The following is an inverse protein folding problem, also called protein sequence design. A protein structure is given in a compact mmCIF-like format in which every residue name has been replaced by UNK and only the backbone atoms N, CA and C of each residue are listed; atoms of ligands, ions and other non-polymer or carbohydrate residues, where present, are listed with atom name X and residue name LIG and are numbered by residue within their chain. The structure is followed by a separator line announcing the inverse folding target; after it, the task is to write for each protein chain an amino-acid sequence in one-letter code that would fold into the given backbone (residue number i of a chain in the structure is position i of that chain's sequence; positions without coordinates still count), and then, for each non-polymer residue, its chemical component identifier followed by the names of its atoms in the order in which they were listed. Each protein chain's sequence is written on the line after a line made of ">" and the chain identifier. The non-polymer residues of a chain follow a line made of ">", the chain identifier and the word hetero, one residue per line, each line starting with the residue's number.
data_IF_364869126488
#
_entry.id   IF_364869126488
#
_cell.length_a   1.000
_cell.length_b   1.000
_cell.length_c   1.000
_cell.angle_alpha   90.00
_cell.angle_beta   90.00
_cell.angle_gamma   90.00
#
_symmetry.space_group_name_H-M   'P 1'
#
loop_
_entity.id
_entity.type
_entity.pdbx_description
1 polymer ?
#
# COMPACT_ATOMS: atom_id res chain seq x y z
N UNK A 1 8.15 -5.27 -10.80
CA UNK A 1 5.96 -5.98 -11.28
C UNK A 1 5.46 -4.56 -10.74
N UNK A 2 5.23 -3.77 -12.17
CA UNK A 2 4.14 -2.37 -11.87
C UNK A 2 3.15 -2.75 -12.37
N UNK A 3 1.87 -3.19 -12.08
CA UNK A 3 0.36 -3.61 -12.60
C UNK A 3 -0.39 -3.05 -11.85
N UNK A 4 -1.95 -2.77 -12.44
CA UNK A 4 -2.84 -2.72 -11.90
C UNK A 4 -2.57 -1.15 -11.20
N UNK A 5 -2.93 -1.01 -9.99
CA UNK A 5 -2.58 -0.31 -8.97
C UNK A 5 -1.08 0.60 -8.66
N UNK A 6 -0.35 -0.23 -9.26
CA UNK A 6 1.07 0.23 -9.68
C UNK A 6 1.40 0.94 -10.60
N UNK A 7 0.67 0.38 -11.99
CA UNK A 7 0.76 1.12 -12.90
C UNK A 7 -0.14 2.75 -13.02
N UNK A 8 -1.13 2.50 -12.00
CA UNK A 8 -1.84 3.35 -12.14
C UNK A 8 -1.24 4.76 -11.34
N UNK A 9 -0.26 4.21 -10.37
CA UNK A 9 0.55 5.40 -9.50
C UNK A 9 1.39 5.89 -10.54
N UNK A 10 2.46 4.40 -11.26
CA UNK A 10 2.68 5.43 -11.95
C UNK A 10 2.85 6.18 -13.54
N UNK A 11 1.51 5.93 -13.81
CA UNK A 11 1.48 6.58 -15.24
C UNK A 11 1.74 8.22 -15.51
N UNK A 12 1.16 8.92 -14.12
CA UNK A 12 1.47 10.57 -14.24
C UNK A 12 2.94 10.90 -14.05
N UNK A 13 4.04 9.98 -13.98
CA UNK A 13 5.47 10.80 -13.97
C UNK A 13 5.17 10.89 -15.57
N UNK A 14 6.17 12.04 -15.19
CA UNK A 14 7.21 12.52 -16.68
C UNK A 14 7.60 11.57 -17.77
N UNK A 15 7.82 10.54 -17.04
CA UNK A 15 8.62 9.81 -17.69
C UNK A 15 8.95 8.64 -17.04
N UNK A 16 8.50 7.12 -17.51
CA UNK A 16 8.24 5.70 -17.36
C UNK A 16 9.34 5.02 -17.72
N UNK A 17 10.17 4.36 -17.08
CA UNK A 17 10.81 3.79 -17.02
C UNK A 17 10.51 1.76 -17.14
N UNK A 18 10.83 0.98 -17.43
CA UNK A 18 10.91 -0.56 -17.21
C UNK A 18 11.72 -1.23 -17.41
N UNK A 19 12.28 -2.49 -16.65
CA UNK A 19 13.24 -3.27 -17.40
C UNK A 19 12.41 -4.10 -18.19
N UNK A 20 13.43 -4.93 -19.54
CA UNK A 20 12.67 -5.55 -20.60
C UNK A 20 11.55 -6.94 -19.87
N UNK A 21 11.82 -6.99 -18.90
CA UNK A 21 11.47 -8.73 -17.78
C UNK A 21 10.11 -7.94 -16.68
N UNK A 22 10.17 -6.76 -17.01
CA UNK A 22 8.74 -6.12 -16.02
C UNK A 22 7.07 -6.39 -16.75
N UNK A 23 7.01 -7.19 -15.76
CA UNK A 23 4.92 -7.30 -15.80
C UNK A 23 4.33 -5.55 -15.59
N UNK A 24 3.86 -5.39 -16.11
CA UNK A 24 3.16 -3.97 -16.07
C UNK A 24 1.42 -4.18 -17.09
N UNK A 25 1.27 -2.95 -17.41
CA UNK A 25 -0.41 -3.14 -17.93
C UNK A 25 -0.81 -3.34 -16.64
N UNK A 26 -2.21 -4.25 -16.76
CA UNK A 26 -3.32 -5.00 -15.97
C UNK A 26 -4.52 -3.57 -15.89
N UNK A 27 -4.51 -3.01 -16.85
CA UNK A 27 -4.98 -1.66 -16.78
C UNK A 27 -6.77 -2.42 -16.89
N UNK A 28 -7.39 -2.37 -15.78
CA UNK A 28 -8.28 -3.42 -15.53
C UNK A 28 -9.09 -3.05 -13.71
N UNK A 29 -10.07 -3.57 -13.69
CA UNK A 29 -10.67 -3.12 -12.10
C UNK A 29 -11.37 -4.78 -11.94
N UNK A 30 -11.36 -5.33 -10.27
CA UNK A 30 -11.78 -6.77 -10.43
C UNK A 30 -12.29 -6.56 -9.24
N UNK A 31 -13.65 -7.19 -8.80
CA UNK A 31 -14.29 -6.43 -7.67
C UNK A 31 -15.38 -8.04 -7.32
N UNK A 32 -15.97 -8.37 -6.21
CA UNK A 32 -16.81 -9.19 -5.92
C UNK A 32 -17.03 -9.33 -4.36
N UNK A 33 -18.22 -10.08 -3.70
CA UNK A 33 -17.93 -10.69 -2.78
C UNK A 33 -17.74 -11.99 -2.43
N UNK A 34 -17.56 -12.67 -1.21
CA UNK A 34 -17.68 -14.12 -0.60
C UNK A 34 -19.32 -14.40 -0.54
N UNK A 35 -19.78 -15.54 -1.40
CA UNK A 35 -20.87 -15.82 -0.73
C UNK A 35 -20.69 -16.94 0.17
N UNK A 36 -21.14 -16.93 1.57
CA UNK A 36 -20.93 -17.87 2.63
C UNK A 36 -22.53 -18.01 3.15
N UNK A 37 -23.50 -18.06 3.04
CA UNK A 37 -24.89 -18.49 3.19
C UNK A 37 -24.63 -19.57 3.65
N UNK A 38 -24.60 -20.84 2.91
CA UNK A 38 -24.24 -22.03 2.53
C UNK A 38 -23.14 -22.47 3.22
N UNK A 39 -22.36 -21.84 3.97
CA UNK A 39 -21.36 -22.16 5.17
C UNK A 39 -22.25 -22.02 6.31
N UNK A 40 -22.98 -20.63 6.40
CA UNK A 40 -23.94 -20.50 7.88
C UNK A 40 -24.80 -21.60 8.45
N UNK A 41 -25.59 -22.13 7.15
CA UNK A 41 -26.67 -23.38 7.08
C UNK A 41 -25.61 -24.13 7.66
N UNK A 42 -24.64 -24.74 7.12
CA UNK A 42 -23.85 -25.67 7.58
C UNK A 42 -23.24 -26.40 8.92
N UNK A 43 -23.39 -24.92 9.37
CA UNK A 43 -22.90 -24.58 10.88
C UNK A 43 -23.88 -24.21 12.09
N UNK A 44 -24.72 -24.25 11.37
CA UNK A 44 -26.40 -23.63 12.00
C UNK A 44 -26.23 -22.43 12.68
N UNK A 45 -24.82 -21.61 12.01
CA UNK A 45 -25.13 -20.04 12.52
C UNK A 45 -26.05 -19.00 11.90
N UNK A 46 -27.10 -18.89 12.83
CA UNK A 46 -27.73 -17.78 12.41
C UNK A 46 -27.41 -16.08 12.86
N UNK A 47 -28.05 -15.47 11.70
CA UNK A 47 -27.56 -13.70 11.57
C UNK A 47 -27.96 -13.20 11.22
N UNK A 48 -28.78 -11.85 12.16
CA UNK A 48 -29.64 -11.19 11.81
C UNK A 48 -28.78 -10.26 11.16
N UNK A 49 -28.94 -8.91 10.05
CA UNK A 49 -28.73 -8.15 8.94
C UNK A 49 -29.58 -6.63 9.25
N UNK A 50 -29.47 -5.99 10.22
CA UNK A 50 -29.96 -4.70 10.42
C UNK A 50 -29.52 -3.46 9.52
N UNK A 51 -29.79 -2.98 8.76
CA UNK A 51 -29.52 -2.18 7.59
C UNK A 51 -30.60 -1.00 7.60
N UNK A 52 -29.85 0.45 7.17
CA UNK A 52 -29.97 1.21 6.98
C UNK A 52 -30.05 2.03 5.61
N UNK A 53 -31.05 1.45 4.44
CA UNK A 53 -30.53 1.95 3.17
C UNK A 53 -30.70 0.58 2.08
N UNK A 54 -31.23 1.41 0.68
CA UNK A 54 -31.32 -0.11 0.18
C UNK A 54 -30.23 -1.22 -0.57
N UNK A 55 -29.36 -0.27 -0.52
CA UNK A 55 -27.87 -1.09 -0.62
C UNK A 55 -26.83 -0.96 -0.16
N UNK A 56 -27.06 -0.80 1.76
CA UNK A 56 -26.48 -1.15 2.55
C UNK A 56 -25.93 -2.02 3.39
N UNK A 57 -26.16 -3.53 2.82
CA UNK A 57 -26.08 -4.92 2.83
C UNK A 57 -25.27 -5.53 1.44
N UNK A 58 -25.60 -4.65 0.34
CA UNK A 58 -24.83 -5.50 -0.51
C UNK A 58 -23.97 -6.33 -0.76
N UNK A 59 -22.47 -5.98 0.06
CA UNK A 59 -21.49 -6.77 0.61
C UNK A 59 -21.32 -7.80 0.79
N UNK A 60 -22.27 -7.43 2.40
CA UNK A 60 -22.83 -9.22 2.91
C UNK A 60 -22.51 -10.23 2.02
N UNK A 61 -21.93 -11.03 3.45
CA UNK A 61 -21.47 -12.43 2.95
C UNK A 61 -23.00 -13.02 3.16
N UNK A 62 -23.92 -12.70 4.06
CA UNK A 62 -24.87 -13.87 4.16
C UNK A 62 -25.93 -14.63 3.01
N UNK A 63 -25.55 -13.43 2.51
CA UNK A 63 -26.53 -13.81 0.71
C UNK A 63 -25.90 -13.94 -0.38
N UNK A 64 -26.44 -14.01 -1.47
CA UNK A 64 -26.00 -13.76 -2.67
C UNK A 64 -26.06 -12.36 -2.86
N UNK A 65 -25.46 -11.78 -3.92
CA UNK A 65 -26.19 -10.59 -4.77
C UNK A 65 -27.49 -10.53 -5.06
N UNK A 66 -28.71 -9.32 -5.01
CA UNK A 66 -29.93 -9.78 -5.59
C UNK A 66 -29.41 -9.11 -7.04
N UNK A 67 -30.12 -9.14 -8.26
CA UNK A 67 -29.66 -8.58 -9.36
C UNK A 67 -29.85 -7.25 -9.78
N UNK A 68 -30.42 -6.54 -8.32
CA UNK A 68 -30.23 -4.93 -8.46
C UNK A 68 -29.04 -5.22 -7.96
N UNK A 69 -28.52 -5.40 -7.04
CA UNK A 69 -27.39 -5.19 -6.80
C UNK A 69 -25.93 -5.54 -7.08
N UNK A 70 -26.42 -6.21 -8.02
CA UNK A 70 -25.12 -7.14 -9.12
C UNK A 70 -25.32 -5.91 -10.34
N UNK A 71 -26.34 -5.72 -10.55
CA UNK A 71 -26.01 -4.34 -11.74
C UNK A 71 -25.15 -3.09 -10.89
N UNK A 72 -26.29 -2.45 -10.42
CA UNK A 72 -25.31 -1.53 -9.11
C UNK A 72 -23.60 -1.35 -9.24
N UNK A 73 -23.08 -2.48 -8.20
CA UNK A 73 -22.02 -2.93 -8.80
C UNK A 73 -21.56 -3.33 -9.74
N UNK A 74 -21.64 -3.65 -11.00
CA UNK A 74 -21.21 -3.79 -11.97
C UNK A 74 -21.21 -2.36 -12.65
N UNK A 75 -21.99 -1.38 -12.65
CA UNK A 75 -22.22 -0.13 -12.71
C UNK A 75 -20.67 0.36 -12.36
N UNK A 76 -20.60 0.54 -11.05
CA UNK A 76 -19.71 1.23 -10.58
C UNK A 76 -18.02 0.48 -10.78
N UNK A 77 -17.98 -0.96 -10.81
CA UNK A 77 -16.63 -1.54 -11.62
C UNK A 77 -16.69 -0.43 -12.98
N UNK A 78 -17.64 -0.79 -13.77
CA UNK A 78 -17.61 0.35 -15.21
C UNK A 78 -16.85 1.25 -14.82
N UNK A 79 -17.67 2.24 -13.72
CA UNK A 79 -16.96 3.57 -13.97
C UNK A 79 -15.62 3.72 -13.32
N UNK A 80 -15.23 2.98 -12.54
CA UNK A 80 -14.07 2.63 -12.15
C UNK A 80 -12.91 2.57 -13.35
N UNK A 81 -13.34 1.42 -14.74
CA UNK A 81 -12.55 1.20 -15.45
C UNK A 81 -12.84 1.97 -16.52
N UNK A 82 -13.69 2.99 -16.94
CA UNK A 82 -14.06 3.71 -17.73
C UNK A 82 -13.16 5.33 -17.47
N UNK A 83 -12.89 5.49 -15.88
CA UNK A 83 -12.30 6.27 -15.41
C UNK A 83 -10.61 6.18 -15.45
N UNK A 84 -10.13 4.88 -15.25
CA UNK A 84 -8.82 4.42 -15.15
C UNK A 84 -8.36 4.46 -16.60
N UNK A 85 -8.94 4.11 -18.28
CA UNK A 85 -8.71 4.17 -19.41
C UNK A 85 -8.69 5.65 -19.32
N UNK A 86 -9.77 6.74 -19.65
CA UNK A 86 -9.18 7.74 -19.62
C UNK A 86 -7.72 8.35 -18.73
N UNK A 87 -7.63 8.25 -17.59
CA UNK A 87 -6.21 8.64 -16.85
C UNK A 87 -5.18 7.97 -17.82
N UNK A 88 -5.19 6.91 -18.19
CA UNK A 88 -4.21 6.12 -19.06
C UNK A 88 -4.18 7.36 -20.24
N UNK A 89 -5.14 7.35 -21.15
CA UNK A 89 -5.38 8.16 -22.48
C UNK A 89 -5.03 9.23 -22.15
N UNK A 90 -4.99 9.74 -21.28
CA UNK A 90 -4.93 11.52 -20.81
C UNK A 90 -2.83 11.52 -20.82
N UNK A 91 -2.54 10.31 -20.06
CA UNK A 91 -0.79 10.51 -19.55
C UNK A 91 -0.03 9.98 -20.39
N UNK A 92 -0.78 8.99 -21.88
CA UNK A 92 0.10 8.23 -22.62
C UNK A 92 -0.28 9.14 -23.74
N UNK A 93 -0.98 10.04 -23.92
CA UNK A 93 -1.54 10.36 -25.01
C UNK A 93 -1.86 9.53 -26.08
N UNK A 94 -2.94 8.38 -25.55
CA UNK A 94 -3.21 7.56 -26.41
C UNK A 94 -4.81 7.80 -26.54
N UNK A 95 -5.36 7.53 -27.60
CA UNK A 95 -7.05 7.41 -27.52
C UNK A 95 -7.66 6.42 -26.79
N UNK A 96 -8.69 6.84 -26.15
CA UNK A 96 -9.27 6.03 -24.77
C UNK A 96 -9.64 4.65 -25.97
N UNK A 97 -10.30 4.60 -27.07
CA UNK A 97 -10.30 3.48 -28.07
C UNK A 97 -9.13 2.56 -27.97
N UNK A 98 -7.44 3.17 -28.46
CA UNK A 98 -6.46 2.26 -28.32
C UNK A 98 -6.75 1.99 -26.80
N UNK A 99 -6.27 2.76 -25.65
CA UNK A 99 -5.61 1.79 -24.49
C UNK A 99 -7.10 0.85 -23.97
N UNK A 100 -8.37 1.18 -24.20
CA UNK A 100 -8.99 0.05 -24.04
C UNK A 100 -8.69 -1.21 -24.48
N UNK A 101 -8.31 -1.40 -26.22
CA UNK A 101 -7.80 -2.30 -27.25
C UNK A 101 -6.41 -2.89 -26.20
N UNK A 102 -5.54 -2.13 -25.71
CA UNK A 102 -4.56 -2.91 -24.84
C UNK A 102 -4.94 -2.77 -23.68
N UNK A 103 -5.70 -2.83 -22.84
CA UNK A 103 -6.15 -3.10 -21.50
C UNK A 103 -7.29 -4.05 -21.24
N UNK A 104 -7.98 -3.83 -20.44
CA UNK A 104 -9.34 -5.44 -20.15
C UNK A 104 -8.51 -6.28 -19.26
N UNK A 105 -7.77 -5.95 -18.54
CA UNK A 105 -6.83 -6.51 -17.65
C UNK A 105 -5.49 -7.66 -17.89
N UNK A 106 -5.25 -7.51 -19.35
CA UNK A 106 -4.34 -7.63 -20.04
C UNK A 106 -3.04 -7.24 -19.60
N UNK A 107 -2.17 -8.08 -19.10
CA UNK A 107 -0.46 -8.16 -18.12
C UNK A 107 0.68 -7.63 -19.70
N UNK A 108 1.32 -6.88 -19.76
CA UNK A 108 2.20 -6.26 -20.81
C UNK A 108 3.63 -6.51 -19.96
N UNK A 109 4.89 -7.26 -20.75
CA UNK A 109 6.35 -7.01 -20.75
C UNK A 109 6.64 -5.83 -20.92
N UNK A 110 7.90 -5.44 -20.41
CA UNK A 110 8.18 -3.75 -20.28
C UNK A 110 8.68 -3.92 -22.13
N UNK A 111 8.70 -4.63 -22.32
CA UNK A 111 9.32 -4.55 -24.25
C UNK A 111 7.82 -4.10 -24.92
N UNK A 112 6.80 -5.12 -24.20
CA UNK A 112 5.42 -4.94 -25.17
C UNK A 112 5.03 -3.65 -25.05
N UNK A 113 5.15 -3.26 -23.50
CA UNK A 113 4.93 -1.94 -22.90
C UNK A 113 5.30 -0.82 -23.64
N UNK A 114 6.78 -0.94 -23.93
CA UNK A 114 7.10 0.19 -25.02
C UNK A 114 6.56 0.40 -26.22
N UNK A 115 6.54 -0.82 -26.77
CA UNK A 115 5.71 -1.06 -28.09
C UNK A 115 4.47 -0.41 -28.52
N UNK A 116 3.75 -0.95 -27.12
CA UNK A 116 2.38 -0.24 -26.97
C UNK A 116 2.09 1.11 -26.31
N UNK A 117 3.50 2.20 -26.04
CA UNK A 117 3.34 3.25 -25.57
C UNK A 117 2.68 3.81 -24.23
N UNK A 118 2.88 2.45 -23.66
CA UNK A 118 2.40 2.48 -21.88
C UNK A 118 3.71 2.90 -21.73
N UNK A 119 4.47 2.42 -21.82
CA UNK A 119 6.16 3.42 -21.16
C UNK A 119 6.63 4.15 -22.22
N UNK A 120 7.83 4.49 -21.49
CA UNK A 120 8.49 5.58 -22.36
C UNK A 120 10.21 5.22 -22.43
N UNK A 121 10.82 4.74 -22.01
CA UNK A 121 11.96 3.80 -21.99
C UNK A 121 12.05 2.84 -21.25
N UNK A 122 13.03 1.90 -21.73
CA UNK A 122 13.24 0.59 -21.04
C UNK A 122 14.73 0.87 -19.90
N UNK A 123 14.47 0.79 -18.78
CA UNK A 123 15.40 0.32 -17.74
C UNK A 123 15.16 0.61 -16.69
N UNK A 124 16.30 0.27 -15.54
CA UNK A 124 15.69 0.35 -13.87
C UNK A 124 15.81 2.12 -13.28
N UNK A 125 16.17 1.59 -11.60
CA UNK A 125 16.20 2.68 -11.10
C UNK A 125 16.89 3.49 -11.18
N UNK A 126 18.61 3.01 -12.05
CA UNK A 126 20.02 3.52 -12.39
C UNK A 126 19.36 4.53 -13.28
N UNK A 127 19.06 3.78 -14.34
CA UNK A 127 18.44 5.16 -15.51
C UNK A 127 17.44 6.11 -15.45
N UNK A 128 16.52 5.96 -14.65
CA UNK A 128 15.65 6.93 -13.62
C UNK A 128 16.05 8.08 -13.40
N UNK A 129 17.21 7.90 -12.13
CA UNK A 129 18.34 8.45 -11.60
C UNK A 129 19.02 9.63 -12.82
N UNK A 130 19.71 8.63 -13.43
CA UNK A 130 20.17 9.06 -14.49
C UNK A 130 20.18 10.39 -15.22
N UNK A 131 18.30 10.30 -15.79
CA UNK A 131 17.84 11.16 -16.79
C UNK A 131 16.93 12.00 -15.85
N UNK A 132 16.74 11.79 -14.69
CA UNK A 132 16.03 13.36 -13.48
C UNK A 132 17.41 13.79 -13.36
N UNK A 133 18.93 13.43 -12.94
CA UNK A 133 19.99 14.44 -12.88
C UNK A 133 20.05 15.16 -13.93
N UNK A 134 19.86 13.97 -15.18
CA UNK A 134 20.46 15.19 -16.33
C UNK A 134 19.50 16.40 -17.07
N UNK A 135 18.39 15.85 -16.55
CA UNK A 135 17.00 17.03 -16.47
C UNK A 135 17.49 18.09 -15.69
N UNK A 136 17.60 17.92 -14.48
CA UNK A 136 17.84 18.77 -13.59
C UNK A 136 19.18 19.68 -14.13
N UNK A 137 19.97 19.21 -14.82
CA UNK A 137 21.34 19.54 -14.85
C UNK A 137 22.18 19.42 -13.65
N UNK A 138 22.27 18.65 -12.63
CA UNK A 138 22.81 18.23 -11.57
C UNK A 138 24.19 16.90 -11.94
N UNK A 139 24.94 17.55 -11.79
CA UNK A 139 26.32 17.10 -11.73
C UNK A 139 26.84 16.28 -10.36
N UNK A 140 26.48 16.89 -9.54
CA UNK A 140 26.88 16.12 -7.94
C UNK A 140 25.46 16.56 -7.30
N UNK A 141 24.87 14.93 -6.90
CA UNK A 141 23.82 14.85 -5.82
C UNK A 141 24.80 13.27 -5.08
N UNK A 142 23.24 13.62 -4.55
CA UNK A 142 23.32 12.13 -3.48
C UNK A 142 21.89 11.76 -3.27
N UNK A 143 21.92 10.44 -3.30
CA UNK A 143 20.34 9.67 -3.01
C UNK A 143 20.35 9.48 -1.83
N UNK A 144 19.65 9.98 -1.22
CA UNK A 144 18.75 9.75 0.21
C UNK A 144 17.31 8.83 -0.44
N UNK A 145 17.62 7.40 0.61
CA UNK A 145 16.10 6.95 0.97
C UNK A 145 15.33 7.03 1.78
N UNK A 146 14.37 7.17 1.99
CA UNK A 146 12.98 7.33 2.66
C UNK A 146 11.99 6.41 2.71
N UNK A 147 11.32 6.31 4.05
CA UNK A 147 11.64 6.75 5.12
C UNK A 147 13.24 5.95 5.45
N UNK A 148 13.72 6.60 6.40
CA UNK A 148 14.92 6.56 6.94
C UNK A 148 14.74 4.95 7.86
N UNK A 149 15.15 3.86 7.61
CA UNK A 149 15.21 2.76 8.03
C UNK A 149 15.70 3.31 9.72
N UNK A 150 14.96 2.84 10.47
CA UNK A 150 15.10 3.11 11.53
C UNK A 150 16.06 1.49 12.00
N UNK A 151 17.52 2.49 13.16
CA UNK A 151 17.63 0.91 13.14
C UNK A 151 17.24 -0.08 14.18
N UNK A 152 17.21 -1.15 14.17
CA UNK A 152 16.04 -2.15 14.58
C UNK A 152 16.56 -2.38 16.27
N UNK A 153 18.15 -1.87 16.86
CA UNK A 153 18.27 -1.27 17.94
C UNK A 153 18.17 0.11 18.08
N UNK A 154 17.32 0.59 18.14
CA UNK A 154 16.96 2.62 18.74
C UNK A 154 17.92 2.67 19.71
N UNK A 155 19.30 2.56 19.43
CA UNK A 155 20.66 3.99 20.40
C UNK A 155 19.92 4.62 20.82
N UNK A 156 19.70 4.44 22.30
CA UNK A 156 18.62 5.20 22.82
C UNK A 156 19.19 6.95 22.77
N UNK A 157 18.60 7.72 22.45
CA UNK A 157 18.82 8.56 21.30
C UNK A 157 19.95 9.74 21.86
N UNK A 158 20.13 10.70 21.51
CA UNK A 158 21.12 11.82 22.12
C UNK A 158 20.89 12.60 23.85
N UNK A 159 19.58 12.19 24.18
CA UNK A 159 18.77 12.05 25.18
C UNK A 159 19.43 11.64 26.13
N UNK A 160 19.68 10.14 25.69
CA UNK A 160 20.37 9.33 26.46
C UNK A 160 21.79 8.79 26.84
N UNK A 161 22.49 9.63 25.80
CA UNK A 161 23.86 10.04 26.08
C UNK A 161 24.49 11.14 27.10
N UNK A 162 23.28 12.16 26.71
CA UNK A 162 23.18 12.87 28.09
C UNK A 162 23.28 12.54 28.93
N UNK A 163 21.61 11.64 29.44
CA UNK A 163 21.72 11.12 30.75
C UNK A 163 22.71 10.01 31.29
N UNK A 164 23.56 9.34 30.47
CA UNK A 164 24.83 8.49 31.18
C UNK A 164 25.78 9.74 30.97
N UNK A 165 26.17 10.40 30.33
CA UNK A 165 26.93 11.39 30.99
C UNK A 165 26.87 12.96 32.14
N UNK A 166 25.63 12.74 32.39
CA UNK A 166 24.92 13.04 34.02
C UNK A 166 25.23 12.13 34.88
N UNK A 167 24.94 11.02 34.48
CA UNK A 167 25.40 10.08 35.74
C UNK A 167 27.06 9.79 36.31
N UNK A 168 27.62 9.84 35.10
CA UNK A 168 29.28 10.03 34.97
C UNK A 168 29.95 10.95 35.39
N UNK A 169 29.51 12.09 35.47
CA UNK A 169 29.49 13.72 35.42
C UNK A 169 29.17 13.69 37.61
N UNK A 170 28.50 12.74 38.25
CA UNK A 170 28.70 12.57 39.80
C UNK A 170 27.34 13.81 39.83
N UNK A 171 26.33 14.95 39.35
CA UNK A 171 25.84 15.63 40.23
C UNK A 171 24.56 15.00 39.77
N UNK A 172 23.62 15.15 41.13
CA UNK A 172 22.43 13.85 40.98
C UNK A 172 21.09 14.32 40.28
N UNK A 173 20.75 13.12 40.26
CA UNK A 173 19.42 12.93 39.48
C UNK A 173 19.49 11.86 38.15
N UNK A 174 20.69 11.49 37.96
CA UNK A 174 21.12 10.82 36.79
C UNK A 174 20.18 9.38 36.48
N UNK A 175 19.55 8.88 37.43
CA UNK A 175 18.75 7.74 37.12
C UNK A 175 17.66 8.23 36.98
N UNK A 176 16.99 8.78 37.27
CA UNK A 176 15.88 9.40 37.23
C UNK A 176 15.88 9.86 35.56
N UNK A 177 16.48 10.74 35.24
CA UNK A 177 16.84 10.93 33.55
C UNK A 177 17.07 9.75 32.67
N UNK A 178 17.77 8.77 33.13
CA UNK A 178 17.98 7.74 32.37
C UNK A 178 16.67 6.51 32.57
N UNK A 179 16.00 6.52 33.44
CA UNK A 179 14.71 5.99 33.34
C UNK A 179 14.05 6.31 31.97
N UNK A 180 13.71 7.86 32.39
CA UNK A 180 12.55 8.51 31.37
C UNK A 180 13.39 8.37 29.86
N UNK A 181 14.66 8.35 29.94
CA UNK A 181 15.62 8.09 28.37
C UNK A 181 15.05 6.63 27.75
N UNK A 182 15.39 5.59 28.95
CA UNK A 182 15.09 4.44 27.95
C UNK A 182 13.18 4.29 28.04
N UNK A 183 12.05 5.55 28.58
CA UNK A 183 11.52 4.87 28.22
C UNK A 183 10.36 4.14 29.59
N UNK A 184 11.14 3.82 30.44
CA UNK A 184 10.46 2.75 31.48
C UNK A 184 9.49 4.03 32.71
N UNK A 185 9.51 5.12 32.45
CA UNK A 185 8.87 6.03 32.97
C UNK A 185 7.37 6.36 32.04
N UNK A 186 6.77 5.38 32.70
CA UNK A 186 5.17 5.14 32.35
C UNK A 186 4.61 3.97 32.86
N UNK A 187 4.28 4.17 33.93
CA UNK A 187 2.91 3.17 34.61
C UNK A 187 2.29 2.92 33.52
N UNK A 188 2.95 1.22 33.60
CA UNK A 188 2.43 0.10 33.00
C UNK A 188 1.06 -0.01 33.91
N UNK A 189 0.05 0.40 33.52
CA UNK A 189 -1.36 -0.30 33.55
C UNK A 189 -1.34 -1.67 33.77
N UNK A 190 -0.91 -2.09 34.89
CA UNK A 190 -1.25 -4.04 35.31
C UNK A 190 -2.88 -3.52 34.93
N UNK A 191 -3.49 -4.16 33.49
CA UNK A 191 -4.92 -4.17 33.66
C UNK A 191 -5.48 -5.24 34.59
N UNK A 192 -4.52 -6.18 34.73
CA UNK A 192 -5.23 -7.44 35.51
C UNK A 192 -3.92 -8.63 36.01
N UNK A 193 -3.66 -8.73 37.31
CA UNK A 193 -2.92 -10.11 37.12
C UNK A 193 -3.57 -11.08 38.30
N UNK A 194 -3.35 -12.58 37.40
CA UNK A 194 -4.22 -13.98 37.69
C UNK A 194 -3.85 -14.39 39.07
N UNK A 195 -4.94 -15.06 39.11
CA UNK A 195 -4.78 -15.53 41.26
C UNK A 195 -4.10 -16.48 41.09
N UNK A 196 -3.28 -17.15 40.45
CA UNK A 196 -2.33 -18.27 40.04
C UNK A 196 -1.25 -18.14 38.87
N UNK A 197 -0.23 -18.75 39.61
CA UNK A 197 0.99 -18.82 38.78
C UNK A 197 0.80 -20.20 37.89
N UNK A 198 1.50 -19.81 36.84
CA UNK A 198 1.57 -21.08 35.90
C UNK A 198 3.22 -21.92 35.75
N UNK A 199 3.02 -22.95 36.18
CA UNK A 199 4.37 -23.54 35.95
C UNK A 199 4.23 -24.82 34.92
N UNK A 200 5.10 -24.79 33.93
CA UNK A 200 5.05 -25.44 33.02
C UNK A 200 6.72 -26.56 32.93
N UNK A 201 6.15 -27.29 33.39
CA UNK A 201 7.34 -28.92 33.66
C UNK A 201 7.84 -28.95 31.77
#
# INVERSE_FOLDING_TARGET
>A
VAASGGYYIAMPSVRLFADPGTITGSIGIYGGKVDLSGLYEKIDLGKELYTRGRFAGMLSTMRPFTDEEREKYYSQMKAFYDYFVELVSNNRALSPDSVDALSRGRVWTGREALSNGLIDELGGLKRSLDYTAMRLGLKDYRIAIYPEKRPWFVFPGRSFMKAIAHLFSGKGNGEETLAKGLGLSGRGDILARMPFDISIE
#
